data_IF_206043483088
#
_entry.id   IF_206043483088
#
_cell.length_a   1.000
_cell.length_b   1.000
_cell.length_c   1.000
_cell.angle_alpha   90.00
_cell.angle_beta   90.00
_cell.angle_gamma   90.00
#
_symmetry.space_group_name_H-M   'P 1'
#
loop_
_entity.id
_entity.type
_entity.pdbx_description
1 polymer ?
#
# COMPACT_ATOMS: atom_id res chain seq x y z
N UNK A 1 -11.30 -9.51 15.12
CA UNK A 1 -10.82 -10.25 13.84
C UNK A 1 -10.26 -9.39 13.00
N UNK A 2 -8.75 -10.50 12.48
CA UNK A 2 -7.81 -9.87 11.25
C UNK A 2 -8.99 -10.11 10.12
N UNK A 3 -8.74 -9.26 9.14
CA UNK A 3 -9.41 -9.15 7.94
C UNK A 3 -8.00 -9.05 7.22
N UNK A 4 -7.77 -9.85 6.06
CA UNK A 4 -6.66 -10.02 5.25
C UNK A 4 -7.18 -9.60 3.68
N UNK A 5 -7.13 -8.59 3.65
CA UNK A 5 -7.32 -8.04 1.87
C UNK A 5 -6.04 -7.99 1.54
N UNK A 6 -6.28 -9.01 0.13
CA UNK A 6 -5.32 -9.27 -0.80
C UNK A 6 -5.84 -8.86 -2.16
N UNK A 7 -5.33 -7.89 -2.50
CA UNK A 7 -5.57 -7.43 -3.84
C UNK A 7 -4.80 -7.95 -4.90
N UNK A 8 -5.04 -7.92 -6.22
CA UNK A 8 -3.98 -8.35 -7.42
C UNK A 8 -3.99 -7.11 -8.04
N UNK A 9 -2.23 -7.01 -7.42
CA UNK A 9 -1.48 -5.56 -8.51
C UNK A 9 -1.00 -6.48 -9.71
N UNK A 10 -1.09 -5.69 -10.49
CA UNK A 10 -0.66 -6.03 -12.14
C UNK A 10 0.86 -6.64 -11.64
N UNK A 11 0.90 -7.94 -12.68
CA UNK A 11 2.35 -8.52 -12.68
C UNK A 11 3.52 -7.88 -12.91
N UNK A 12 3.13 -6.76 -14.03
CA UNK A 12 4.15 -6.17 -14.23
C UNK A 12 5.29 -5.54 -13.40
N UNK A 13 4.64 -5.31 -12.02
CA UNK A 13 4.97 -4.67 -10.98
C UNK A 13 6.03 -5.66 -10.11
N UNK A 14 5.80 -6.79 -9.81
CA UNK A 14 6.85 -7.49 -9.06
C UNK A 14 7.30 -8.86 -9.82
N UNK A 15 8.34 -9.69 -9.56
CA UNK A 15 9.12 -10.52 -10.10
C UNK A 15 8.42 -11.53 -9.35
N UNK A 16 7.96 -11.52 -8.31
CA UNK A 16 7.45 -12.65 -7.30
C UNK A 16 6.52 -11.89 -6.30
N UNK A 17 4.99 -12.36 -6.47
CA UNK A 17 3.97 -12.32 -5.55
C UNK A 17 4.17 -11.71 -4.41
N UNK A 18 4.01 -10.54 -3.56
CA UNK A 18 5.08 -10.57 -2.30
C UNK A 18 3.56 -10.48 -1.05
N UNK A 19 2.19 -10.44 -1.83
CA UNK A 19 1.33 -11.22 -1.04
C UNK A 19 1.31 -12.88 -0.43
N UNK A 20 1.96 -13.45 -1.46
CA UNK A 20 1.82 -14.43 -1.59
C UNK A 20 2.64 -15.74 -0.15
N UNK A 21 3.92 -15.01 0.38
CA UNK A 21 4.61 -15.26 1.61
C UNK A 21 4.76 -14.48 2.49
N UNK A 22 5.14 -14.57 3.57
CA UNK A 22 4.67 -13.78 4.77
C UNK A 22 6.66 -13.26 4.59
N UNK A 23 7.71 -13.47 3.84
CA UNK A 23 8.94 -12.48 3.77
C UNK A 23 8.22 -11.61 2.48
N UNK A 24 7.37 -11.81 1.57
CA UNK A 24 7.03 -11.00 0.76
C UNK A 24 5.95 -9.55 1.48
N UNK A 25 5.08 -9.99 2.56
CA UNK A 25 4.13 -8.88 2.88
C UNK A 25 5.44 -8.42 4.08
N UNK A 26 5.95 -9.00 4.53
CA UNK A 26 7.06 -8.20 5.73
C UNK A 26 7.86 -7.51 4.63
N UNK A 27 8.44 -7.20 3.45
CA UNK A 27 9.62 -6.10 2.82
C UNK A 27 7.93 -5.36 2.36
N UNK A 28 6.96 -5.36 2.11
CA UNK A 28 6.48 -4.66 1.71
C UNK A 28 6.15 -3.50 3.19
N UNK A 29 5.30 -3.97 4.10
CA UNK A 29 5.66 -3.57 5.43
C UNK A 29 6.65 -2.34 5.84
N UNK A 30 7.57 -3.08 5.52
CA UNK A 30 9.24 -2.64 5.99
C UNK A 30 9.20 -1.02 5.12
N UNK A 31 8.84 -1.53 3.57
CA UNK A 31 9.43 -0.47 2.86
C UNK A 31 8.27 0.51 3.08
N UNK A 32 7.48 0.55 3.12
CA UNK A 32 5.94 1.57 3.98
C UNK A 32 6.43 2.64 4.85
N UNK A 33 6.82 1.50 5.65
CA UNK A 33 7.46 2.43 7.28
C UNK A 33 8.57 2.98 6.91
N UNK A 34 9.41 2.75 6.34
CA UNK A 34 11.01 3.36 5.87
C UNK A 34 10.90 4.40 4.87
N UNK A 35 9.73 4.31 4.07
CA UNK A 35 9.27 5.36 3.15
C UNK A 35 8.70 6.25 3.80
N UNK A 36 7.75 5.75 4.66
CA UNK A 36 7.32 6.89 5.70
C UNK A 36 8.30 8.01 6.52
N UNK A 37 9.06 7.07 6.74
CA UNK A 37 10.41 8.31 7.60
C UNK A 37 11.64 8.80 7.01
N UNK A 38 12.26 8.17 6.06
CA UNK A 38 13.26 8.71 5.45
C UNK A 38 12.71 9.37 3.98
N UNK A 39 11.63 9.19 3.33
CA UNK A 39 11.16 9.64 1.85
C UNK A 39 11.87 8.81 1.21
N UNK A 40 10.71 8.54 -0.70
CA UNK A 40 11.73 7.63 -1.49
C UNK A 40 12.96 7.84 -1.97
N UNK A 41 13.19 9.22 -1.75
CA UNK A 41 14.47 9.56 -2.73
C UNK A 41 15.47 9.08 -1.68
N UNK A 42 15.68 9.21 -0.37
CA UNK A 42 16.63 8.79 0.60
C UNK A 42 16.25 6.91 0.43
N UNK A 43 15.07 6.14 0.35
CA UNK A 43 15.06 5.34 -0.05
C UNK A 43 15.91 4.31 -0.50
N UNK A 44 16.56 3.32 -0.11
CA UNK A 44 17.33 1.91 -0.85
C UNK A 44 17.11 0.95 -0.68
N UNK A 45 17.20 -0.71 -1.41
CA UNK A 45 17.09 -2.30 -1.07
C UNK A 45 17.98 -1.80 -0.20
N UNK A 46 19.15 -1.33 0.18
CA UNK A 46 20.43 -1.90 1.20
C UNK A 46 19.51 -1.45 2.45
N UNK A 47 19.61 0.17 2.32
CA UNK A 47 18.56 0.29 3.56
C UNK A 47 17.10 0.22 4.13
N UNK A 48 16.34 -0.70 3.24
CA UNK A 48 15.40 -1.60 3.57
C UNK A 48 15.46 -3.07 3.51
N UNK A 49 16.69 -3.56 3.52
CA UNK A 49 17.42 -4.62 4.03
C UNK A 49 17.71 -4.55 5.62
N UNK A 50 18.41 -3.67 5.42
CA UNK A 50 18.78 -3.55 7.53
C UNK A 50 18.12 -3.06 8.35
N UNK A 51 16.50 -2.64 7.90
CA UNK A 51 15.37 -2.24 8.24
C UNK A 51 14.49 -3.50 8.91
N UNK A 52 14.57 -4.25 7.29
CA UNK A 52 13.80 -5.42 7.77
C UNK A 52 14.45 -6.52 8.03
N UNK A 53 15.93 -6.46 8.43
CA UNK A 53 16.67 -7.71 9.10
C UNK A 53 16.82 -9.17 7.83
N UNK A 54 16.86 -8.46 6.76
CA UNK A 54 17.00 -9.22 5.67
C UNK A 54 18.19 -8.87 4.47
N UNK A 55 18.23 -9.40 3.03
CA UNK A 55 19.72 -9.23 2.70
C UNK A 55 18.73 -8.67 1.49
N UNK A 56 19.57 -7.70 0.62
CA UNK A 56 19.02 -7.01 -0.83
C UNK A 56 18.67 -8.40 -1.61
N UNK A 57 19.90 -9.52 -1.69
CA UNK A 57 19.46 -10.02 -2.59
C UNK A 57 17.45 -10.91 -2.42
N UNK A 58 17.11 -10.88 -1.39
CA UNK A 58 16.37 -11.39 -1.14
C UNK A 58 15.42 -10.13 -1.45
N UNK A 59 15.21 -9.09 -1.59
CA UNK A 59 14.50 -7.93 -1.55
C UNK A 59 14.33 -7.76 -3.37
N UNK A 60 15.38 -8.33 -3.89
CA UNK A 60 15.40 -8.21 -5.36
C UNK A 60 14.80 -9.84 -6.34
N UNK A 61 14.41 -10.35 -5.46
CA UNK A 61 13.72 -11.40 -5.84
C UNK A 61 12.13 -11.27 -5.62
N UNK A 62 11.91 -10.10 -4.91
CA UNK A 62 10.40 -9.96 -4.98
C UNK A 62 10.23 -8.48 -6.61
N UNK A 63 10.97 -7.38 -5.97
CA UNK A 63 11.28 -6.50 -6.76
C UNK A 63 12.73 -5.95 -7.57
N UNK A 64 12.69 -5.50 -9.13
CA UNK A 64 13.41 -5.60 -9.45
C UNK A 64 14.35 -4.29 -9.37
N UNK A 65 13.64 -3.28 -8.50
CA UNK A 65 14.07 -1.59 -8.26
C UNK A 65 13.07 -1.24 -7.23
N UNK A 66 13.57 -0.14 -6.83
CA UNK A 66 12.67 1.33 -5.60
C UNK A 66 11.30 1.08 -6.69
N UNK A 67 11.36 1.73 -7.56
CA UNK A 67 10.16 2.20 -8.30
C UNK A 67 9.25 1.31 -8.75
N UNK A 68 9.58 0.02 -9.11
CA UNK A 68 8.44 -1.16 -9.30
C UNK A 68 7.83 -1.13 -7.69
N UNK A 69 8.49 -1.47 -6.92
CA UNK A 69 7.75 -1.35 -5.41
C UNK A 69 7.42 -0.30 -5.00
N UNK A 70 7.50 1.25 -5.38
CA UNK A 70 6.54 2.20 -5.20
C UNK A 70 5.63 2.05 -5.72
N UNK A 71 5.50 1.46 -7.36
CA UNK A 71 4.04 1.36 -7.98
C UNK A 71 3.48 0.43 -7.41
N UNK A 72 3.69 -0.72 -6.97
CA UNK A 72 3.15 -2.14 -6.19
C UNK A 72 2.11 -0.80 -5.15
N UNK A 73 3.17 -0.15 -4.20
CA UNK A 73 2.62 0.19 -2.99
C UNK A 73 1.47 1.24 -3.27
N UNK A 74 1.34 1.97 -4.35
CA UNK A 74 0.71 3.01 -4.82
C UNK A 74 -0.43 2.08 -5.21
N UNK A 75 -0.26 0.79 -6.56
CA UNK A 75 -1.66 0.43 -6.86
C UNK A 75 -2.27 -0.48 -5.57
N UNK A 76 -1.78 -1.12 -4.49
CA UNK A 76 -2.00 -1.56 -3.47
C UNK A 76 -2.86 -0.22 -2.95
N UNK A 77 -2.69 0.84 -2.70
CA UNK A 77 -3.26 1.68 -2.00
C UNK A 77 -4.40 1.74 -2.44
N UNK A 78 -4.82 2.18 -3.83
CA UNK A 78 -5.59 2.64 -5.14
C UNK A 78 -6.86 1.00 -5.11
N UNK A 79 -6.06 0.08 -5.02
CA UNK A 79 -6.96 -1.03 -4.95
C UNK A 79 -8.01 -1.14 -3.39
N UNK A 80 -7.53 -0.47 -2.38
CA UNK A 80 -8.11 -0.59 -0.96
C UNK A 80 -8.74 0.60 -1.41
N UNK A 81 -8.34 1.66 -1.84
CA UNK A 81 -9.25 2.44 -1.71
C UNK A 81 -10.71 2.51 -2.93
N UNK A 82 -10.55 1.77 -3.80
CA UNK A 82 -11.38 0.93 -4.86
C UNK A 82 -12.61 -0.12 -3.97
N UNK A 83 -12.07 -1.06 -3.15
CA UNK A 83 -12.92 -1.70 -2.22
C UNK A 83 -13.83 -1.53 -1.59
N UNK A 84 -13.37 -0.01 -0.37
CA UNK A 84 -14.15 0.14 0.36
C UNK A 84 -15.37 1.57 -0.24
N UNK A 85 -14.89 1.38 -1.57
CA UNK A 85 -15.86 2.83 -2.25
C UNK A 85 -16.56 1.36 -3.09
N UNK A 86 -16.66 0.10 -3.64
CA UNK A 86 -17.51 -1.00 -4.09
C UNK A 86 -18.58 -1.24 -2.63
N UNK A 87 -17.72 -1.20 -1.43
CA UNK A 87 -18.80 -1.33 -0.31
C UNK A 87 -19.90 -0.59 0.13
N UNK A 88 -19.30 0.75 0.03
CA UNK A 88 -20.02 2.04 0.14
C UNK A 88 -21.18 1.69 -0.75
N UNK A 89 -20.79 1.69 -2.41
CA UNK A 89 -21.50 2.05 -3.11
C UNK A 89 -23.08 0.62 -3.45
N UNK A 90 -22.59 -0.49 -2.64
CA UNK A 90 -23.44 -1.36 -2.26
C UNK A 90 -23.89 -1.24 -0.96
N UNK A 91 -23.97 -0.61 -0.19
CA UNK A 91 -24.80 -0.63 0.86
C UNK A 91 -26.23 0.30 0.41
N UNK A 92 -27.33 -0.21 1.78
CA UNK A 92 -28.18 0.67 1.67
C UNK A 92 -28.92 1.85 1.91
N UNK A 93 -27.60 2.56 2.24
CA UNK A 93 -27.82 4.19 1.97
C UNK A 93 -28.15 4.89 0.47
N UNK A 94 -28.56 6.47 0.77
CA UNK A 94 -29.03 6.82 -0.23
C UNK A 94 -27.75 7.21 -1.04
N UNK A 95 -27.62 8.24 -2.70
CA UNK A 95 -27.08 7.95 -3.31
C UNK A 95 -26.06 9.61 -2.42
N UNK A 96 -26.92 10.12 -1.95
CA UNK A 96 -25.76 11.44 -1.16
C UNK A 96 -25.19 10.98 -0.09
N UNK A 97 -25.70 10.49 0.31
CA UNK A 97 -24.74 9.42 1.43
C UNK A 97 -23.62 8.72 1.71
N UNK A 98 -24.30 7.95 0.25
CA UNK A 98 -23.20 7.07 -0.12
C UNK A 98 -22.07 7.89 -1.01
N UNK A 99 -22.60 9.35 -1.74
CA UNK A 99 -21.44 10.37 -2.11
C UNK A 99 -20.00 10.50 -0.88
N UNK A 100 -20.91 11.42 -0.14
CA UNK A 100 -20.31 11.75 1.48
C UNK A 100 -19.22 10.88 1.62
N UNK A 101 -19.86 9.30 1.89
CA UNK A 101 -18.84 8.71 2.28
C UNK A 101 -17.43 7.63 1.61
N UNK A 102 -17.74 7.68 0.13
CA UNK A 102 -16.91 7.70 -0.65
C UNK A 102 -15.93 9.04 -0.51
N UNK A 103 -16.34 10.30 -1.07
CA UNK A 103 -15.26 11.30 -0.25
C UNK A 103 -14.64 11.15 0.78
N UNK A 104 -14.88 10.73 2.04
CA UNK A 104 -14.35 10.75 2.58
C UNK A 104 -13.74 9.63 2.72
N UNK A 105 -13.59 8.70 2.33
CA UNK A 105 -12.31 7.53 2.02
C UNK A 105 -11.33 7.98 0.96
N UNK A 106 -11.56 8.97 0.16
CA UNK A 106 -10.60 9.52 -0.67
C UNK A 106 -9.31 10.46 -0.19
N UNK A 107 -10.22 11.28 0.75
CA UNK A 107 -9.89 12.47 1.46
C UNK A 107 -9.16 11.89 2.67
N UNK A 108 -9.20 10.53 2.99
CA UNK A 108 -8.33 10.12 4.01
C UNK A 108 -9.41 10.64 5.20
N UNK A 109 -10.69 10.82 5.67
CA UNK A 109 -11.11 11.56 6.95
C UNK A 109 -11.66 10.45 7.63
N UNK A 110 -11.98 9.35 6.98
CA UNK A 110 -13.02 8.10 7.75
C UNK A 110 -11.69 7.45 8.35
N UNK A 111 -11.60 7.26 9.33
CA UNK A 111 -10.67 6.20 10.37
C UNK A 111 -11.15 5.14 11.00
N UNK A 112 -12.24 4.92 10.33
CA UNK A 112 -13.22 3.53 10.73
C UNK A 112 -11.94 2.15 10.30
N UNK A 113 -11.14 2.12 9.35
CA UNK A 113 -11.03 1.06 8.73
C UNK A 113 -9.43 0.67 8.68
N UNK A 114 -8.45 2.00 9.29
CA UNK A 114 -7.23 1.65 9.69
C UNK A 114 -6.59 0.79 10.17
N UNK A 115 -7.31 0.16 11.42
CA UNK A 115 -6.87 -0.84 11.64
C UNK A 115 -6.88 -1.77 12.00
N UNK A 116 -7.46 -2.15 10.45
CA UNK A 116 -8.05 -4.01 10.05
C UNK A 116 -6.97 -4.35 8.90
N UNK A 117 -5.88 -3.56 8.59
CA UNK A 117 -5.09 -4.34 7.84
C UNK A 117 -3.76 -4.10 8.25
N UNK A 118 -2.84 -5.10 7.37
CA UNK A 118 -1.30 -5.29 7.80
C UNK A 118 -0.59 -4.17 8.09
N UNK A 119 -1.22 -3.04 7.04
CA UNK A 119 -0.35 -2.16 6.49
C UNK A 119 -0.86 -0.75 7.25
N UNK A 120 0.17 0.32 7.62
CA UNK A 120 -0.23 1.52 8.22
C UNK A 120 -0.89 2.42 7.23
N UNK A 121 -2.24 2.52 7.64
CA UNK A 121 -2.86 3.29 6.17
C UNK A 121 -2.50 4.98 6.30
N UNK A 122 -2.04 5.33 7.62
CA UNK A 122 -2.14 6.80 7.03
C UNK A 122 -0.78 6.78 6.87
N UNK A 123 0.39 6.43 7.37
CA UNK A 123 1.73 6.01 6.69
C UNK A 123 1.84 5.89 4.81
N UNK A 124 0.94 5.18 4.68
CA UNK A 124 0.53 4.70 3.17
C UNK A 124 0.20 6.15 2.34
N UNK A 125 -0.99 6.59 3.13
CA UNK A 125 -1.48 7.48 2.67
C UNK A 125 -0.86 9.00 2.70
N UNK A 126 0.19 9.30 2.86
CA UNK A 126 1.22 10.29 3.25
C UNK A 126 2.36 9.92 2.07
N UNK A 127 2.50 8.59 1.48
CA UNK A 127 3.31 8.10 0.52
C UNK A 127 2.56 8.73 -0.65
N UNK A 128 1.36 8.09 -0.61
CA UNK A 128 0.76 8.17 -2.18
C UNK A 128 0.42 9.64 -2.66
N UNK A 129 0.31 10.70 -1.31
CA UNK A 129 -0.01 12.29 -1.79
C UNK A 129 1.38 12.68 -1.83
N UNK A 130 2.80 12.43 -1.59
CA UNK A 130 3.75 13.17 -1.42
C UNK A 130 4.98 12.40 -2.46
N UNK A 131 4.48 11.22 -3.17
CA UNK A 131 5.30 10.61 -4.06
C UNK A 131 4.87 10.57 -5.43
N UNK A 132 3.22 10.20 -5.96
CA UNK A 132 2.73 10.00 -6.90
C UNK A 132 2.82 10.66 -7.78
N UNK A 133 3.34 11.74 -7.55
CA UNK A 133 3.32 12.87 -8.76
C UNK A 133 5.39 12.84 -9.43
N UNK A 134 6.13 12.01 -8.60
CA UNK A 134 7.02 11.46 -9.07
C UNK A 134 6.99 10.39 -10.02
N UNK A 135 6.18 9.52 -9.78
CA UNK A 135 5.92 7.91 -10.51
C UNK A 135 5.07 7.97 -11.79
N UNK A 136 4.13 9.46 -12.15
CA UNK A 136 3.30 8.75 -12.79
C UNK A 136 3.43 10.21 -14.00
#
# INVERSE_FOLDING_TARGET
MEIQLKFKVTDALYLRDPESTDTGKSIVRSSIELMGEIGYEQFTFKKLAAYNHTTEATIYRYFANKHKLLLYILNWYWNYIFYLSQIVANSAETPKEQLQKILRIITHTDENFSDLLDYNIDTLYEIVISESSKVY
#
